data_IF_757235387525
#
_entry.id   IF_757235387525
#
_cell.length_a   1.000
_cell.length_b   1.000
_cell.length_c   1.000
_cell.angle_alpha   90.00
_cell.angle_beta   90.00
_cell.angle_gamma   90.00
#
_symmetry.space_group_name_H-M   'P 1'
#
loop_
_entity.id
_entity.type
_entity.pdbx_description
1 polymer ?
#
# COMPACT_ATOMS: atom_id res chain seq x y z
N UNK A 1 18.47 -11.24 -5.21
CA UNK A 1 17.74 -10.39 -3.98
C UNK A 1 16.29 -10.04 -4.25
N UNK A 2 15.38 -10.41 -3.50
CA UNK A 2 14.12 -10.28 -4.25
C UNK A 2 13.41 -8.90 -3.02
N UNK A 3 13.31 -8.24 -3.45
CA UNK A 3 12.99 -6.68 -3.06
C UNK A 3 11.51 -6.55 -3.31
N UNK A 4 10.43 -5.43 -2.43
CA UNK A 4 9.19 -4.69 -2.58
C UNK A 4 9.62 -4.07 -3.73
N UNK A 5 8.79 -4.06 -4.52
CA UNK A 5 9.04 -2.96 -6.16
C UNK A 5 8.03 -1.64 -5.94
N UNK A 6 8.51 -0.49 -6.53
CA UNK A 6 7.66 0.53 -6.32
C UNK A 6 6.49 0.89 -7.85
N UNK A 7 5.61 0.50 -7.77
CA UNK A 7 4.30 -0.01 -8.89
C UNK A 7 3.78 1.89 -9.28
N UNK A 8 3.85 1.84 -10.54
CA UNK A 8 2.79 3.27 -10.30
C UNK A 8 1.56 2.62 -10.96
N UNK A 9 0.57 3.29 -10.04
CA UNK A 9 -1.11 2.89 -9.46
C UNK A 9 -1.62 2.62 -11.21
N UNK A 10 -1.16 3.54 -12.22
CA UNK A 10 -1.43 4.23 -13.34
C UNK A 10 -1.57 2.87 -14.05
N UNK A 11 -0.48 1.63 -13.67
CA UNK A 11 -0.58 -0.17 -14.50
C UNK A 11 -1.65 -0.54 -13.80
N UNK A 12 -2.01 -0.14 -12.92
CA UNK A 12 -3.39 -1.54 -11.94
C UNK A 12 -4.04 -1.06 -12.93
N UNK A 13 -5.55 -1.99 -13.47
CA UNK A 13 -6.95 -1.79 -14.09
C UNK A 13 -7.55 -1.14 -13.10
N UNK A 14 -8.26 -0.57 -13.87
CA UNK A 14 -9.35 0.68 -13.30
C UNK A 14 -10.40 0.11 -12.27
N UNK A 15 -10.63 -1.06 -12.67
CA UNK A 15 -11.79 -1.69 -11.89
C UNK A 15 -11.34 -2.05 -10.25
N UNK A 16 -10.05 -2.85 -10.44
CA UNK A 16 -8.40 -2.66 -9.26
C UNK A 16 -8.17 -1.78 -8.32
N UNK A 17 -8.20 -0.64 -9.43
CA UNK A 17 -7.73 0.89 -8.32
C UNK A 17 -8.87 1.28 -7.55
N UNK A 18 -9.96 1.16 -8.45
CA UNK A 18 -11.10 1.45 -7.83
C UNK A 18 -11.65 0.63 -6.77
N UNK A 19 -11.13 -0.51 -6.30
CA UNK A 19 -11.69 -1.60 -5.32
C UNK A 19 -10.21 -1.12 -4.47
N UNK A 20 -8.91 -0.97 -4.53
CA UNK A 20 -8.07 -0.46 -3.66
C UNK A 20 -8.20 0.70 -3.14
N UNK A 21 -8.84 1.75 -3.93
CA UNK A 21 -9.15 2.95 -3.30
C UNK A 21 -10.61 3.11 -2.07
N UNK A 22 -11.16 2.11 -2.38
CA UNK A 22 -12.07 1.76 -1.09
C UNK A 22 -12.03 0.67 0.10
N UNK A 23 -10.98 0.45 -0.21
CA UNK A 23 -10.54 -0.33 1.00
C UNK A 23 -9.25 0.62 1.59
N UNK A 24 -8.82 1.41 1.00
CA UNK A 24 -8.02 2.31 1.45
C UNK A 24 -8.49 3.06 2.49
N UNK A 25 -10.03 3.84 1.72
CA UNK A 25 -10.64 4.70 2.66
C UNK A 25 -11.61 3.88 3.92
N UNK A 26 -12.03 2.67 3.66
CA UNK A 26 -11.94 1.76 4.83
C UNK A 26 -11.59 1.71 6.20
N UNK A 27 -9.48 0.82 5.37
CA UNK A 27 -8.70 1.21 6.57
C UNK A 27 -8.58 1.92 7.29
N UNK A 28 -8.54 3.15 6.58
CA UNK A 28 -8.20 4.33 7.61
C UNK A 28 -9.50 5.24 8.41
N UNK A 29 -10.61 4.43 7.98
CA UNK A 29 -11.75 5.14 8.79
C UNK A 29 -11.99 4.20 9.66
N UNK A 30 -12.06 2.73 9.86
CA UNK A 30 -11.56 1.88 10.75
C UNK A 30 -10.90 2.37 11.98
N UNK A 31 -9.49 2.89 12.35
CA UNK A 31 -9.42 3.70 13.18
C UNK A 31 -8.74 4.39 13.15
N UNK A 32 -9.75 5.61 12.94
CA UNK A 32 -9.70 6.99 12.27
C UNK A 32 -8.42 8.03 13.12
N UNK A 33 -8.61 7.60 14.52
CA UNK A 33 -7.96 8.68 14.89
C UNK A 33 -6.34 7.98 15.31
N UNK A 34 -6.09 6.60 15.46
CA UNK A 34 -4.76 6.16 14.80
C UNK A 34 -3.89 6.49 13.64
N UNK A 35 -4.89 7.00 12.41
CA UNK A 35 -4.80 6.72 10.81
C UNK A 35 -4.98 8.25 10.47
N UNK A 36 -5.34 8.93 11.32
CA UNK A 36 -5.90 10.46 10.87
C UNK A 36 -4.78 11.06 10.03
N UNK A 37 -3.32 10.63 10.35
CA UNK A 37 -2.28 11.27 9.28
C UNK A 37 -2.18 10.71 7.80
N UNK A 38 -3.14 9.77 7.98
CA UNK A 38 -2.94 8.89 6.10
C UNK A 38 -4.46 9.50 5.35
N UNK A 39 -3.69 9.82 4.05
CA UNK A 39 -4.01 10.06 3.01
C UNK A 39 -4.41 9.46 1.91
N UNK A 40 -5.36 9.23 0.79
CA UNK A 40 -5.63 8.13 0.15
C UNK A 40 -4.89 8.63 -1.00
N UNK A 41 -4.59 9.98 -1.16
CA UNK A 41 -3.68 10.07 -2.34
C UNK A 41 -2.19 10.62 -2.27
N UNK A 42 -1.62 10.04 -0.55
CA UNK A 42 -0.60 10.83 -0.25
C UNK A 42 0.51 9.46 0.05
N UNK A 43 -0.29 9.09 0.98
CA UNK A 43 0.18 7.52 1.75
C UNK A 43 0.87 6.93 0.74
N UNK A 44 1.69 6.30 1.20
CA UNK A 44 2.71 4.61 0.81
C UNK A 44 1.71 3.57 0.72
N UNK A 45 1.13 3.11 -0.01
CA UNK A 45 0.34 1.69 -0.30
C UNK A 45 1.09 0.60 -0.37
N UNK A 46 0.59 -0.24 0.39
CA UNK A 46 1.54 -1.40 0.28
C UNK A 46 0.14 -2.88 -0.39
N UNK A 47 0.93 -3.65 -1.50
CA UNK A 47 -0.09 -4.03 -2.00
C UNK A 47 0.92 -6.03 -2.21
N UNK A 48 -0.25 -7.08 -2.39
CA UNK A 48 0.44 -8.34 -2.27
C UNK A 48 0.31 -8.47 -4.01
N UNK A 49 0.77 -9.37 -4.56
CA UNK A 49 1.62 -10.33 -5.96
C UNK A 49 0.04 -10.10 -6.91
N UNK A 50 -0.75 -9.64 -6.66
CA UNK A 50 -2.11 -9.47 -7.70
C UNK A 50 -2.20 -7.89 -7.79
N UNK A 51 -1.16 -7.45 -7.24
CA UNK A 51 -1.91 -5.40 -7.14
C UNK A 51 -3.04 -5.39 -6.49
N UNK A 52 -3.34 -5.99 -5.05
CA UNK A 52 -4.49 -6.24 -4.33
C UNK A 52 -4.10 -4.88 -2.69
N UNK A 53 -4.58 -4.43 -2.54
CA UNK A 53 -4.78 -3.61 -1.19
C UNK A 53 -4.14 -4.09 -0.09
N UNK A 54 -2.77 -3.94 0.98
CA UNK A 54 -3.28 -4.54 1.99
C UNK A 54 -3.15 -3.39 3.10
N UNK A 55 -2.29 -2.65 3.09
CA UNK A 55 -1.77 -1.72 4.15
C UNK A 55 -1.44 -0.29 3.96
N UNK A 56 -1.51 0.48 4.45
CA UNK A 56 -1.05 2.18 4.21
C UNK A 56 -0.46 2.52 5.47
N UNK A 57 0.63 3.07 4.97
CA UNK A 57 1.73 3.76 6.36
C UNK A 57 2.07 5.37 5.85
N UNK A 58 2.61 6.20 6.41
CA UNK A 58 2.34 7.81 5.78
C UNK A 58 3.92 7.87 5.39
N UNK A 59 4.80 7.00 5.59
CA UNK A 59 5.86 7.18 4.91
C UNK A 59 6.55 5.95 4.30
N UNK A 60 7.53 5.99 3.50
CA UNK A 60 8.39 4.76 2.85
C UNK A 60 9.27 4.60 4.05
N UNK A 61 9.29 2.65 4.52
CA UNK A 61 10.56 2.28 5.52
C UNK A 61 11.33 2.70 4.58
N UNK A 62 12.17 2.37 5.76
CA UNK A 62 13.87 2.08 4.71
C UNK A 62 14.01 0.25 4.55
N UNK A 63 15.63 -0.02 3.47
CA UNK A 63 15.18 -0.95 2.81
C UNK A 63 15.13 -1.91 4.02
N UNK A 64 15.72 -2.01 5.21
CA UNK A 64 15.94 -3.06 6.19
C UNK A 64 14.57 -3.48 6.03
N UNK A 65 13.61 -2.61 6.31
CA UNK A 65 12.30 -2.99 6.82
C UNK A 65 11.62 -3.26 5.76
N UNK A 66 11.86 -2.45 4.37
CA UNK A 66 11.16 -3.40 3.27
C UNK A 66 11.47 -4.73 2.78
N UNK A 67 12.71 -5.23 2.94
CA UNK A 67 13.29 -6.36 3.09
C UNK A 67 12.65 -7.51 4.21
N UNK A 68 12.47 -6.96 5.00
CA UNK A 68 11.81 -7.77 6.43
C UNK A 68 10.07 -8.19 6.17
N UNK A 69 10.21 -6.54 5.44
CA UNK A 69 8.49 -7.32 5.04
C UNK A 69 8.19 -7.92 3.70
N UNK A 70 9.14 -7.87 2.90
CA UNK A 70 8.93 -9.08 1.39
C UNK A 70 9.00 -10.42 2.37
N UNK A 71 10.37 -10.60 3.18
CA UNK A 71 10.67 -11.80 3.59
C UNK A 71 9.59 -12.79 4.37
N UNK A 72 8.64 -11.78 5.16
CA UNK A 72 7.48 -12.18 6.47
C UNK A 72 6.33 -11.90 6.05
N UNK A 73 5.92 -10.99 4.66
CA UNK A 73 4.53 -10.90 4.25
C UNK A 73 4.28 -11.80 2.86
N UNK A 74 2.81 -11.35 2.72
CA UNK A 74 2.38 -11.54 1.14
C UNK A 74 3.13 -10.06 0.00
N UNK A 75 3.41 -8.81 1.10
CA UNK A 75 3.75 -7.41 0.49
C UNK A 75 4.75 -7.44 -0.47
N UNK A 76 4.31 -7.35 -1.85
CA UNK A 76 5.04 -7.36 -3.31
C UNK A 76 5.55 -5.78 -3.90
N UNK A 77 4.88 -5.45 -3.97
CA UNK A 77 4.76 -3.67 -4.22
C UNK A 77 4.51 -2.61 -3.39
N UNK A 78 4.52 -1.46 -3.69
CA UNK A 78 4.04 -0.37 -2.96
C UNK A 78 4.18 1.10 -3.92
N UNK A 79 2.85 1.85 -3.69
CA UNK A 79 3.22 3.33 -4.50
C UNK A 79 2.80 4.33 -3.57
N UNK A 80 2.86 5.80 -3.97
CA UNK A 80 2.25 6.84 -3.23
C UNK A 80 1.11 7.12 -4.06
N UNK A 81 -0.11 7.00 -2.99
CA UNK A 81 -1.59 6.64 -3.27
C UNK A 81 -1.96 5.60 -4.25
N UNK A 82 -3.40 5.25 -4.34
CA UNK A 82 -3.90 4.23 -5.14
C UNK A 82 -4.84 4.91 -6.09
#
# INVERSE_FOLDING_TARGET
>A
MSSIQQLDPQQIDAMRREINHGLMVTFINAELLERASLDVGRSVVFYDADHGFLYAVAELPDTGMLQRLYDNTSIRFWSYGC
#
